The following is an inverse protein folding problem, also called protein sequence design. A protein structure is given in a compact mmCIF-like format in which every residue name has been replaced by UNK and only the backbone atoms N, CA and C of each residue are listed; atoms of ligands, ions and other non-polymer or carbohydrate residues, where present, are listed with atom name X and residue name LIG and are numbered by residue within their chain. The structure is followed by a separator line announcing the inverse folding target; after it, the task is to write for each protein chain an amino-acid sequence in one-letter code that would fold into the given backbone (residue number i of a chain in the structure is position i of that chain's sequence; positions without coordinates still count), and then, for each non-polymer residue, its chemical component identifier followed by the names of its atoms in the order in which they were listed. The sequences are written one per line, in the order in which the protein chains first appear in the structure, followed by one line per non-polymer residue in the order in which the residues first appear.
data_IF_397570597220
#
_entry.id   IF_397570597220
#
_cell.length_a   1.000
_cell.length_b   1.000
_cell.length_c   1.000
_cell.angle_alpha   90.00
_cell.angle_beta   90.00
_cell.angle_gamma   90.00
#
_symmetry.space_group_name_H-M   'P 1'
#
loop_
_entity.id
_entity.type
_entity.pdbx_description
1 polymer ?
#
# COMPACT_ATOMS: atom_id res chain seq x y z
N UNK A 1 -31.97 70.40 0.00
CA UNK A 1 -33.50 71.02 -0.26
C UNK A 1 -33.29 70.22 -1.86
N UNK A 2 -34.07 68.87 -2.31
CA UNK A 2 -34.60 68.31 -3.37
C UNK A 2 -33.59 67.33 -3.76
N UNK A 3 -34.15 66.37 -3.64
CA UNK A 3 -34.85 65.34 -4.46
C UNK A 3 -34.08 64.84 -6.45
N UNK A 4 -33.76 63.75 -6.86
CA UNK A 4 -34.35 62.92 -7.72
C UNK A 4 -33.29 61.83 -7.79
N UNK A 5 -33.40 61.00 -7.75
CA UNK A 5 -34.00 59.56 -8.72
C UNK A 5 -33.34 58.68 -9.21
N UNK A 6 -33.69 57.36 -8.97
CA UNK A 6 -32.41 55.83 -9.08
C UNK A 6 -32.63 56.05 -10.47
N UNK A 7 -31.60 55.51 -10.96
CA UNK A 7 -31.71 54.55 -12.37
C UNK A 7 -31.17 53.34 -11.87
N UNK A 8 -32.07 52.61 -12.04
CA UNK A 8 -32.50 50.85 -12.11
C UNK A 8 -31.38 50.50 -13.61
N UNK A 9 -30.55 49.73 -13.09
CA UNK A 9 -30.08 49.07 -14.14
C UNK A 9 -30.84 47.35 -13.64
N UNK A 10 -31.27 47.21 -14.87
CA UNK A 10 -32.29 45.61 -14.93
C UNK A 10 -31.30 44.68 -15.28
N UNK A 11 -31.25 43.51 -14.67
CA UNK A 11 -30.39 42.36 -14.81
C UNK A 11 -30.93 41.86 -16.53
N UNK A 12 -30.80 40.72 -16.59
CA UNK A 12 -30.80 39.72 -18.16
C UNK A 12 -30.52 40.42 -19.11
N UNK A 13 -28.92 39.52 -19.22
CA UNK A 13 -28.45 38.82 -20.35
C UNK A 13 -27.43 38.01 -20.78
N UNK A 14 -27.67 36.92 -19.82
CA UNK A 14 -26.94 35.42 -19.95
C UNK A 14 -27.02 35.00 -21.23
N UNK A 15 -26.48 35.35 -22.00
CA UNK A 15 -26.61 34.47 -23.45
C UNK A 15 -26.21 32.81 -23.18
N UNK A 16 -26.99 32.01 -22.85
CA UNK A 16 -26.86 30.45 -23.40
C UNK A 16 -26.20 30.13 -24.12
N UNK A 17 -24.75 29.79 -24.14
CA UNK A 17 -23.84 28.90 -25.49
C UNK A 17 -22.57 28.45 -24.55
N UNK A 18 -22.75 27.51 -24.14
CA UNK A 18 -21.54 26.59 -23.47
C UNK A 18 -21.82 25.50 -22.73
N UNK A 19 -23.19 25.09 -23.35
CA UNK A 19 -23.17 23.97 -22.23
C UNK A 19 -22.80 22.20 -23.18
N UNK A 20 -21.79 22.61 -23.76
CA UNK A 20 -20.75 21.29 -24.47
C UNK A 20 -19.57 20.89 -24.23
N UNK A 21 -19.12 22.18 -23.28
CA UNK A 21 -17.35 21.68 -22.97
C UNK A 21 -16.57 21.10 -21.61
N UNK A 22 -18.13 20.80 -21.06
CA UNK A 22 -17.84 19.71 -19.91
C UNK A 22 -17.39 18.37 -19.87
N UNK A 23 -18.01 17.55 -20.81
CA UNK A 23 -18.16 16.14 -20.93
C UNK A 23 -16.63 15.55 -21.41
N UNK A 24 -15.55 16.75 -22.08
CA UNK A 24 -14.48 15.57 -22.61
C UNK A 24 -13.26 15.64 -21.69
N UNK A 25 -13.47 16.65 -20.46
CA UNK A 25 -12.66 15.84 -19.32
C UNK A 25 -12.82 15.06 -18.53
N UNK A 26 -13.74 14.38 -18.28
CA UNK A 26 -14.11 13.25 -17.80
C UNK A 26 -13.88 11.81 -18.17
N UNK A 27 -13.13 11.59 -19.41
CA UNK A 27 -12.90 10.88 -19.58
C UNK A 27 -11.36 10.63 -19.59
N UNK A 28 -10.84 11.80 -19.70
CA UNK A 28 -8.95 11.96 -19.62
C UNK A 28 -8.96 11.66 -17.91
N UNK A 29 -9.62 11.73 -16.82
CA UNK A 29 -9.71 11.90 -15.65
C UNK A 29 -9.68 10.39 -15.16
N UNK A 30 -10.55 9.96 -16.30
CA UNK A 30 -11.37 8.25 -16.06
C UNK A 30 -9.95 7.68 -16.36
N UNK A 31 -8.99 7.72 -17.27
CA UNK A 31 -7.53 7.46 -17.85
C UNK A 31 -6.64 6.92 -16.83
N UNK A 32 -6.90 8.23 -16.21
CA UNK A 32 -5.22 8.47 -14.79
C UNK A 32 -5.91 7.77 -13.75
N UNK A 33 -7.22 7.32 -13.58
CA UNK A 33 -7.79 6.64 -12.64
C UNK A 33 -7.03 4.79 -12.66
N UNK A 34 -6.53 4.58 -13.52
CA UNK A 34 -6.10 3.08 -14.09
C UNK A 34 -4.42 2.72 -13.78
N UNK A 35 -3.95 4.35 -13.11
CA UNK A 35 -2.62 4.07 -13.06
C UNK A 35 -2.18 3.67 -11.54
N UNK A 36 -2.91 3.48 -10.35
CA UNK A 36 -2.56 1.93 -9.34
C UNK A 36 -3.43 1.64 -8.73
N UNK A 37 -3.07 0.43 -8.33
CA UNK A 37 -3.95 -0.65 -7.69
C UNK A 37 -2.86 -1.71 -7.25
N UNK A 38 -3.65 -2.75 -5.94
CA UNK A 38 -3.39 -4.07 -5.23
C UNK A 38 -3.77 -4.95 -6.48
N UNK A 39 -2.58 -5.90 -6.72
CA UNK A 39 -3.53 -7.09 -6.43
C UNK A 39 -3.51 -8.20 -5.59
N UNK A 40 -3.97 -9.46 -5.35
CA UNK A 40 -3.84 -10.35 -4.12
C UNK A 40 -2.80 -11.13 -4.96
N UNK A 41 -1.61 -11.36 -4.60
CA UNK A 41 -1.25 -12.75 -5.63
C UNK A 41 -1.66 -13.90 -4.67
N UNK A 42 -2.28 -14.40 -4.07
CA UNK A 42 -2.48 -15.87 -3.67
C UNK A 42 -3.85 -15.86 -3.96
N UNK A 43 -4.97 -15.34 -4.19
CA UNK A 43 -6.26 -15.10 -5.24
C UNK A 43 -6.30 -15.88 -6.08
N UNK A 44 -5.37 -14.89 -7.18
CA UNK A 44 -5.12 -15.32 -8.50
C UNK A 44 -4.27 -16.53 -8.97
N UNK A 45 -3.59 -17.13 -7.91
CA UNK A 45 -2.64 -18.76 -8.13
C UNK A 45 -1.37 -18.01 -8.85
N UNK A 46 -0.90 -17.27 -8.47
CA UNK A 46 0.70 -16.21 -9.10
C UNK A 46 1.45 -16.60 -8.23
N UNK A 47 1.37 -17.08 -7.20
CA UNK A 47 2.17 -17.36 -6.32
C UNK A 47 2.10 -19.30 -5.76
N UNK A 48 3.31 -19.78 -5.79
CA UNK A 48 3.00 -21.39 -5.37
C UNK A 48 2.61 -21.50 -3.98
N UNK A 49 2.75 -20.25 -2.71
CA UNK A 49 1.60 -19.87 -1.50
C UNK A 49 0.46 -19.74 -1.93
N UNK A 50 -0.23 -21.53 -1.60
CA UNK A 50 -1.96 -20.65 -1.28
C UNK A 50 -2.01 -20.67 -0.30
N UNK A 51 -1.97 -19.15 0.44
CA UNK A 51 -2.19 -18.47 2.10
C UNK A 51 -3.48 -18.29 1.88
N UNK A 52 -3.81 -18.79 3.64
CA UNK A 52 -3.46 -18.65 4.79
C UNK A 52 -2.44 -19.89 5.08
N UNK A 53 -1.15 -19.11 5.49
CA UNK A 53 -0.39 -20.20 5.73
C UNK A 53 0.46 -19.73 7.22
N UNK A 54 0.50 -20.85 7.95
CA UNK A 54 1.41 -20.55 9.32
C UNK A 54 2.95 -20.80 8.98
N UNK A 55 3.78 -20.17 9.49
CA UNK A 55 5.69 -19.57 9.32
C UNK A 55 5.83 -19.63 10.81
N UNK A 56 7.19 -19.78 10.87
CA UNK A 56 7.54 -19.60 11.97
C UNK A 56 8.99 -19.08 11.55
N UNK A 57 9.40 -17.82 12.44
CA UNK A 57 10.45 -16.98 12.29
C UNK A 57 11.59 -17.90 12.78
N UNK A 58 12.63 -17.50 11.82
CA UNK A 58 14.05 -18.47 11.65
C UNK A 58 15.11 -17.33 12.37
N UNK A 59 14.64 -16.19 12.79
CA UNK A 59 15.37 -15.35 13.04
C UNK A 59 14.42 -13.84 13.64
N UNK A 60 15.54 -13.46 14.82
CA UNK A 60 14.34 -12.32 15.82
C UNK A 60 14.51 -11.30 14.47
N UNK A 61 12.79 -10.71 14.94
CA UNK A 61 12.11 -9.73 14.15
C UNK A 61 11.76 -9.05 15.16
N UNK A 62 11.32 -7.51 14.55
CA UNK A 62 10.89 -6.60 15.23
C UNK A 62 9.38 -6.42 14.21
N UNK A 63 8.07 -6.08 15.37
CA UNK A 63 6.97 -5.21 15.35
C UNK A 63 6.96 -3.80 15.36
N UNK A 64 6.94 -2.84 14.15
CA UNK A 64 7.39 -1.30 14.13
C UNK A 64 6.20 -0.62 14.07
N UNK A 65 5.84 -0.02 14.65
CA UNK A 65 4.40 1.30 14.38
C UNK A 65 5.15 2.37 13.92
N UNK A 66 4.56 2.67 12.76
CA UNK A 66 4.91 4.13 11.67
C UNK A 66 3.94 4.91 12.24
N UNK A 67 4.47 5.63 12.91
CA UNK A 67 3.56 6.55 13.33
C UNK A 67 1.76 6.54 13.57
N UNK A 68 0.75 6.62 13.20
CA UNK A 68 -0.42 6.52 13.28
C UNK A 68 -1.02 5.39 12.33
N UNK A 69 -0.10 4.59 11.27
CA UNK A 69 -0.67 3.20 10.86
C UNK A 69 -1.25 2.12 11.59
N UNK A 70 -2.56 1.48 11.39
CA UNK A 70 -2.94 1.04 12.03
C UNK A 70 -2.74 -0.41 11.91
N UNK A 71 -1.53 -0.26 11.01
CA UNK A 71 -0.49 -2.24 10.72
C UNK A 71 0.62 -1.76 10.96
N UNK A 72 1.25 -3.12 12.07
CA UNK A 72 2.47 -2.93 12.39
C UNK A 72 3.56 -3.29 11.22
N UNK A 73 4.38 -2.88 10.95
CA UNK A 73 5.69 -3.49 9.89
C UNK A 73 6.76 -4.27 10.95
N UNK A 74 6.50 -5.92 10.39
CA UNK A 74 7.55 -6.51 10.66
C UNK A 74 9.03 -6.23 10.07
N UNK A 75 9.91 -6.72 11.38
CA UNK A 75 11.43 -5.90 10.08
C UNK A 75 12.33 -7.07 10.98
N UNK A 76 13.32 -7.65 10.37
CA UNK A 76 14.25 -8.21 10.87
C UNK A 76 14.98 -7.55 11.98
N UNK A 77 15.41 -7.91 13.34
CA UNK A 77 16.18 -7.70 14.34
C UNK A 77 17.54 -8.23 14.33
N UNK A 78 18.47 -6.87 15.18
CA UNK A 78 18.32 -5.49 14.47
C UNK A 78 18.52 -5.20 13.09
N UNK A 79 17.90 -3.92 12.99
CA UNK A 79 18.19 -3.21 11.92
C UNK A 79 18.79 -1.75 11.60
N UNK A 80 19.13 -0.95 10.61
CA UNK A 80 19.34 -0.14 10.79
C UNK A 80 18.38 0.70 11.42
N UNK A 81 18.54 1.44 12.01
CA UNK A 81 17.71 2.33 12.35
C UNK A 81 18.07 3.83 12.52
N UNK A 82 18.96 3.85 11.57
CA UNK A 82 19.48 5.75 11.41
C UNK A 82 18.02 6.43 10.70
N UNK A 83 17.35 5.85 10.15
CA UNK A 83 16.03 6.74 9.43
C UNK A 83 14.91 6.23 10.31
N UNK A 84 14.87 5.72 11.31
CA UNK A 84 13.70 5.04 12.06
C UNK A 84 12.62 6.30 12.64
N UNK A 85 13.84 7.80 13.06
CA UNK A 85 13.27 8.73 13.96
C UNK A 85 12.52 9.61 12.24
N UNK A 86 12.95 9.91 11.24
CA UNK A 86 12.28 10.64 10.34
C UNK A 86 11.29 9.66 9.84
N UNK A 87 11.28 8.29 9.63
CA UNK A 87 10.12 7.96 9.05
C UNK A 87 8.90 7.76 10.14
N UNK A 88 9.24 8.10 11.49
CA UNK A 88 8.53 7.96 13.06
C UNK A 88 8.22 6.20 13.43
N UNK A 89 9.33 5.30 13.39
CA UNK A 89 9.20 3.93 13.72
C UNK A 89 9.47 4.06 14.66
N UNK A 90 8.92 3.19 15.79
CA UNK A 90 8.90 2.48 16.53
C UNK A 90 8.73 1.50 16.85
N UNK A 91 9.59 0.94 17.94
CA UNK A 91 9.32 -0.75 18.37
C UNK A 91 8.26 -0.76 19.36
N UNK A 92 7.38 -1.63 18.95
CA UNK A 92 6.04 -2.09 19.64
C UNK A 92 6.67 -2.96 20.57
N UNK A 93 7.31 -4.43 19.83
CA UNK A 93 7.49 -5.97 20.28
C UNK A 93 8.66 -6.40 19.60
N UNK A 94 9.91 -7.41 20.29
CA UNK A 94 10.47 -7.85 19.26
C UNK A 94 9.65 -9.38 19.51
N UNK A 95 10.07 -10.71 18.36
CA UNK A 95 9.74 -11.45 17.98
C UNK A 95 10.83 -12.33 18.06
N UNK A 96 11.10 -13.11 19.36
CA UNK A 96 11.82 -14.35 19.12
C UNK A 96 11.92 -15.33 18.36
N UNK A 97 13.31 -15.60 17.81
CA UNK A 97 13.48 -17.10 16.70
C UNK A 97 12.71 -18.05 17.06
N UNK A 98 11.84 -19.00 16.17
CA UNK A 98 10.50 -19.67 16.94
C UNK A 98 9.08 -19.76 16.88
N UNK A 99 9.10 -18.09 16.66
CA UNK A 99 7.66 -17.53 16.61
C UNK A 99 7.14 -17.60 15.75
N UNK A 100 5.88 -18.45 15.48
CA UNK A 100 4.53 -18.51 14.99
C UNK A 100 4.16 -17.93 14.30
N UNK A 101 3.89 -17.45 13.16
CA UNK A 101 3.29 -16.16 12.53
C UNK A 101 2.42 -16.36 11.14
N UNK A 102 0.94 -16.48 11.57
CA UNK A 102 0.11 -16.22 10.41
C UNK A 102 0.10 -15.94 9.72
N UNK A 103 0.32 -15.96 8.23
CA UNK A 103 0.00 -14.94 6.70
C UNK A 103 -1.38 -15.20 6.10
N UNK A 104 -1.83 -14.28 6.18
CA UNK A 104 -3.18 -14.22 5.64
C UNK A 104 -3.73 -13.82 3.97
N UNK A 105 -2.40 -12.80 3.64
CA UNK A 105 -2.60 -12.22 1.93
C UNK A 105 -1.20 -11.71 2.10
N UNK A 106 -0.87 -12.17 0.63
CA UNK A 106 0.30 -11.38 0.19
C UNK A 106 -0.29 -10.38 -1.41
N UNK A 107 0.06 -9.14 -1.05
CA UNK A 107 -0.29 -8.08 -2.08
C UNK A 107 1.07 -7.95 -2.71
N UNK A 108 1.01 -7.41 -4.06
CA UNK A 108 1.41 -6.94 -5.13
C UNK A 108 1.16 -4.98 -4.90
N UNK A 109 1.68 -3.98 -4.60
CA UNK A 109 1.20 -2.78 -5.06
C UNK A 109 1.57 -1.94 -6.23
N UNK A 110 1.30 -1.73 -7.23
CA UNK A 110 1.44 -1.03 -8.14
C UNK A 110 1.27 0.62 -8.13
N UNK A 111 2.31 1.45 -8.78
CA UNK A 111 1.62 2.61 -9.82
C UNK A 111 2.65 3.82 -9.76
N UNK A 112 2.35 4.82 -10.21
CA UNK A 112 3.41 6.07 -10.62
C UNK A 112 4.07 6.23 -8.94
N UNK A 113 3.73 6.34 -8.36
CA UNK A 113 4.64 6.73 -7.18
C UNK A 113 4.90 5.06 -6.29
N UNK A 114 4.66 4.10 -6.39
CA UNK A 114 4.46 3.07 -5.23
C UNK A 114 5.70 2.72 -5.36
N UNK A 115 7.02 2.84 -5.99
CA UNK A 115 7.90 2.11 -6.56
C UNK A 115 7.77 1.08 -7.08
N UNK A 116 8.89 -0.11 -7.82
CA UNK A 116 9.21 -1.11 -9.00
C UNK A 116 7.98 -2.08 -8.70
N UNK A 117 6.68 -1.50 -7.93
CA UNK A 117 5.56 -2.96 -7.38
C UNK A 117 6.21 -3.12 -6.10
N UNK A 118 5.99 -2.60 -5.28
CA UNK A 118 5.93 -3.19 -3.53
C UNK A 118 4.95 -4.44 -3.97
N UNK A 119 6.11 -5.81 -2.98
CA UNK A 119 5.11 -7.16 -2.40
C UNK A 119 5.02 -7.12 -1.03
N UNK A 120 4.05 -7.34 -0.76
CA UNK A 120 3.85 -7.11 0.79
C UNK A 120 3.41 -8.70 1.39
N UNK A 121 3.50 -9.11 2.68
CA UNK A 121 2.87 -9.98 3.37
C UNK A 121 2.18 -9.17 4.42
N UNK A 122 0.88 -9.82 4.30
CA UNK A 122 0.17 -9.09 5.65
C UNK A 122 -0.28 -10.71 6.65
N UNK A 123 -0.21 -10.59 7.58
CA UNK A 123 -0.61 -11.10 8.73
C UNK A 123 -0.82 -11.00 10.15
N UNK A 124 -0.62 -11.94 11.37
CA UNK A 124 -1.59 -12.10 12.54
C UNK A 124 -0.64 -12.19 13.25
N UNK A 125 0.18 -11.74 14.57
CA UNK A 125 1.23 -12.56 15.52
C UNK A 125 0.77 -13.32 16.31
N UNK A 126 1.73 -13.96 17.42
CA UNK A 126 0.58 -15.14 18.12
C UNK A 126 0.06 -13.87 19.41
N UNK A 127 0.21 -12.78 19.63
CA UNK A 127 -0.56 -11.76 20.31
C UNK A 127 -1.67 -11.22 19.43
N UNK A 128 -1.91 -11.52 18.21
CA UNK A 128 -2.90 -11.26 17.38
C UNK A 128 -2.93 -9.79 16.72
N UNK A 129 -1.89 -8.84 17.27
CA UNK A 129 -1.32 -7.61 16.21
C UNK A 129 -1.23 -7.87 14.96
N UNK A 130 -1.98 -7.86 14.12
CA UNK A 130 -1.72 -7.02 12.57
C UNK A 130 -0.59 -7.15 12.38
N UNK A 131 -0.14 -7.27 11.17
CA UNK A 131 1.09 -6.83 10.52
C UNK A 131 1.73 -7.22 8.68
N UNK A 132 2.39 -6.04 8.21
CA UNK A 132 2.89 -5.93 7.16
C UNK A 132 4.41 -6.22 7.32
N UNK A 133 4.75 -7.26 6.65
CA UNK A 133 6.21 -7.39 5.87
C UNK A 133 6.50 -6.90 4.63
N UNK A 134 7.34 -5.94 4.46
CA UNK A 134 7.36 -5.37 3.06
C UNK A 134 8.65 -6.46 2.47
N UNK A 135 8.21 -7.38 1.58
CA UNK A 135 9.10 -8.46 1.30
C UNK A 135 10.08 -8.55 -0.08
N UNK A 136 9.28 -7.70 -1.04
CA UNK A 136 10.17 -7.78 -2.34
C UNK A 136 9.55 -6.44 -2.72
N UNK A 137 9.66 -6.31 -4.23
CA UNK A 137 9.36 -5.10 -5.36
C UNK A 137 9.41 -5.67 -6.27
N UNK A 138 8.55 -5.42 -7.41
CA UNK A 138 8.46 -5.78 -9.46
C UNK A 138 7.92 -7.18 -9.05
N UNK A 139 9.24 -8.04 -9.93
CA UNK A 139 8.89 -9.72 -10.37
C UNK A 139 9.68 -10.39 -8.91
N UNK A 140 10.71 -9.55 -8.36
CA UNK A 140 11.42 -10.40 -7.43
C UNK A 140 11.03 -10.06 -6.13
N UNK A 141 10.64 -11.70 -5.38
CA UNK A 141 10.47 -11.39 -4.02
C UNK A 141 12.02 -11.98 -2.91
N UNK A 142 12.33 -11.68 -1.98
CA UNK A 142 13.96 -11.95 -1.66
C UNK A 142 13.72 -12.94 -0.77
N UNK A 143 14.39 -13.38 0.44
CA UNK A 143 14.34 -14.56 1.45
C UNK A 143 13.37 -13.68 2.31
N UNK A 144 11.95 -14.38 3.18
CA UNK A 144 11.69 -13.82 4.27
C UNK A 144 12.30 -14.33 5.74
N UNK A 145 12.24 -13.77 6.78
CA UNK A 145 12.91 -13.68 8.02
C UNK A 145 12.72 -15.52 8.67
N UNK A 146 11.08 -15.60 8.16
CA UNK A 146 10.81 -17.34 7.68
C UNK A 146 11.79 -18.10 7.24
N UNK A 147 12.30 -18.07 6.57
CA UNK A 147 12.77 -19.00 5.27
C UNK A 147 14.41 -19.01 5.46
N UNK A 148 14.95 -20.04 5.49
CA UNK A 148 16.14 -20.40 5.76
C UNK A 148 16.77 -20.01 4.51
N UNK A 149 18.22 -19.44 4.70
CA UNK A 149 18.97 -19.06 3.86
C UNK A 149 19.26 -19.37 2.55
N UNK A 150 19.25 -21.02 2.48
CA UNK A 150 19.09 -21.36 1.31
C UNK A 150 18.09 -21.20 0.34
N UNK A 151 16.98 -20.51 0.69
CA UNK A 151 15.90 -20.01 -0.13
C UNK A 151 16.18 -19.44 -0.86
N UNK A 152 16.67 -19.64 -2.49
CA UNK A 152 16.45 -18.42 -3.58
C UNK A 152 15.30 -17.69 -3.52
N UNK A 153 15.58 -16.32 -3.94
CA UNK A 153 14.73 -15.56 -4.10
C UNK A 153 13.87 -16.24 -5.22
N UNK A 154 12.46 -15.76 -4.82
CA UNK A 154 11.47 -16.36 -5.91
C UNK A 154 10.41 -15.15 -6.69
N UNK A 155 10.61 -15.53 -8.22
CA UNK A 155 9.72 -15.01 -8.86
C UNK A 155 8.78 -14.78 -8.84
N UNK A 156 7.88 -13.52 -8.46
CA UNK A 156 6.53 -13.27 -8.61
C UNK A 156 6.53 -13.67 -10.39
N UNK A 157 5.14 -14.29 -10.77
CA UNK A 157 4.79 -14.07 -11.99
C UNK A 157 3.83 -12.91 -12.18
N UNK A 158 3.60 -12.63 -13.64
CA UNK A 158 2.78 -10.95 -13.87
C UNK A 158 1.24 -11.74 -13.29
N UNK A 159 0.83 -11.22 -12.62
CA UNK A 159 -0.69 -11.57 -12.33
C UNK A 159 -1.75 -10.57 -13.19
N UNK A 160 -2.10 -11.27 -14.32
CA UNK A 160 -3.03 -10.69 -15.43
C UNK A 160 -2.53 -9.78 -16.26
N UNK A 161 -2.65 -10.22 -17.84
CA UNK A 161 -2.62 -9.53 -19.00
C UNK A 161 -3.22 -7.82 -19.17
#
# INVERSE_FOLDING_TARGET
MANRVARWVEPWRLSACGRRAGLAWLPLLAALAGCEGRHDLASSGCLPLRAPARVVLLQESGLYQVRDAPTLVLSPHPRDTANDRFHGLQRVRTLPPGTPLEITRLEQAWGLDVGKGRISAFGTSPQGEPFEYGWGGGTQIGRAPWEPASVPPLRAVRCGD
#
